data_IF_080811216563
#
_entry.id   IF_080811216563
#
_cell.length_a   1.000
_cell.length_b   1.000
_cell.length_c   1.000
_cell.angle_alpha   90.00
_cell.angle_beta   90.00
_cell.angle_gamma   90.00
#
_symmetry.space_group_name_H-M   'P 1'
#
loop_
_entity.id
_entity.type
_entity.pdbx_description
1 polymer ?
#
# COMPACT_ATOMS: atom_id res chain seq x y z
N UNK A 1 -23.92 -23.98 17.69
CA UNK A 1 -24.71 -23.54 17.37
C UNK A 1 -24.74 -22.29 16.63
N UNK A 2 -23.98 -21.86 15.49
CA UNK A 2 -23.96 -21.30 14.36
C UNK A 2 -25.13 -20.65 14.06
N UNK A 3 -25.28 -18.93 14.75
CA UNK A 3 -26.01 -18.16 14.20
C UNK A 3 -25.95 -17.98 13.38
N UNK A 4 -26.18 -18.47 12.15
CA UNK A 4 -27.17 -18.31 10.38
C UNK A 4 -27.63 -16.92 10.20
N UNK A 5 -28.86 -16.63 11.36
CA UNK A 5 -29.39 -15.60 11.34
C UNK A 5 -28.42 -14.17 11.89
N UNK A 6 -27.24 -14.62 12.34
CA UNK A 6 -26.94 -13.35 12.16
C UNK A 6 -26.04 -12.58 11.30
N UNK A 7 -25.82 -13.09 10.13
CA UNK A 7 -25.35 -12.67 8.54
C UNK A 7 -26.53 -12.36 7.75
N UNK A 8 -27.99 -12.64 8.28
CA UNK A 8 -29.12 -11.86 7.92
C UNK A 8 -29.65 -10.69 8.61
N UNK A 9 -28.87 -10.61 9.13
CA UNK A 9 -29.33 -9.12 9.98
C UNK A 9 -27.97 -8.45 9.96
N UNK A 10 -26.98 -8.87 9.09
CA UNK A 10 -25.58 -7.86 9.06
C UNK A 10 -26.40 -6.90 8.11
N UNK A 11 -26.66 -5.49 8.19
CA UNK A 11 -27.04 -4.14 7.66
C UNK A 11 -27.39 -4.81 5.81
N UNK A 12 -27.91 -4.53 5.18
CA UNK A 12 -27.57 -4.45 3.99
C UNK A 12 -26.94 -4.01 3.18
N UNK A 13 -26.45 -2.84 3.70
CA UNK A 13 -24.87 -2.42 3.31
C UNK A 13 -23.88 -2.66 3.48
N UNK A 14 -23.32 -3.41 4.18
CA UNK A 14 -22.06 -4.21 4.67
C UNK A 14 -21.44 -5.44 3.49
N UNK A 15 -22.12 -5.94 2.56
CA UNK A 15 -22.10 -6.78 1.37
C UNK A 15 -21.46 -5.60 0.21
N UNK A 16 -22.27 -4.36 -0.44
CA UNK A 16 -21.44 -3.97 -1.13
C UNK A 16 -20.03 -3.30 -0.59
N UNK A 17 -19.98 -2.75 0.54
CA UNK A 17 -18.57 -2.43 1.06
C UNK A 17 -17.65 -2.85 1.15
N UNK A 18 -17.51 -4.49 1.58
CA UNK A 18 -16.96 -5.34 1.56
C UNK A 18 -16.69 -6.16 0.03
N UNK A 19 -17.05 -6.25 -0.83
CA UNK A 19 -17.03 -6.08 -2.34
C UNK A 19 -16.20 -5.37 -2.36
N UNK A 20 -16.56 -3.99 -2.42
CA UNK A 20 -15.68 -3.11 -3.17
C UNK A 20 -14.23 -3.06 -2.33
N UNK A 21 -14.62 -3.50 -1.04
CA UNK A 21 -12.81 -3.14 -0.26
C UNK A 21 -12.22 -4.43 -0.98
N UNK A 22 -12.51 -5.31 -1.57
CA UNK A 22 -11.80 -6.67 -1.77
C UNK A 22 -11.48 -6.58 -3.16
N UNK A 23 -12.27 -5.51 -3.69
CA UNK A 23 -11.52 -5.61 -5.34
C UNK A 23 -10.56 -4.09 -5.22
N UNK A 24 -10.54 -2.96 -4.72
CA UNK A 24 -9.36 -2.01 -4.03
C UNK A 24 -8.37 -3.14 -3.41
N UNK A 25 -8.28 -3.57 -2.47
CA UNK A 25 -7.54 -4.84 -2.38
C UNK A 25 -6.64 -5.27 -3.54
N UNK A 26 -7.54 -5.74 -4.12
CA UNK A 26 -6.94 -6.65 -5.68
C UNK A 26 -6.39 -5.95 -6.02
N UNK A 27 -6.68 -4.50 -6.97
CA UNK A 27 -6.28 -3.98 -7.34
C UNK A 27 -4.64 -2.94 -6.70
N UNK A 28 -4.75 -2.44 -5.64
CA UNK A 28 -3.52 -2.15 -4.98
C UNK A 28 -2.66 -3.49 -4.89
N UNK A 29 -2.94 -4.59 -4.25
CA UNK A 29 -2.01 -5.50 -4.43
C UNK A 29 -1.39 -5.60 -6.07
N UNK A 30 -2.20 -5.65 -7.12
CA UNK A 30 -2.04 -6.03 -8.18
C UNK A 30 -0.45 -5.22 -8.30
N UNK A 31 -0.92 -3.37 -8.52
CA UNK A 31 -0.19 -2.43 -8.48
C UNK A 31 0.94 -2.64 -7.82
N UNK A 32 1.09 -2.68 -6.39
CA UNK A 32 2.62 -2.88 -5.38
C UNK A 32 3.10 -3.91 -5.91
N UNK A 33 2.71 -5.34 -6.56
CA UNK A 33 3.52 -6.27 -7.56
C UNK A 33 4.04 -5.83 -8.54
N UNK A 34 3.18 -5.48 -9.60
CA UNK A 34 3.76 -4.75 -10.69
C UNK A 34 5.17 -3.30 -10.47
N UNK A 35 4.61 -2.71 -9.43
CA UNK A 35 6.15 -1.80 -9.14
C UNK A 35 6.98 -3.16 -8.59
N UNK A 36 6.95 -4.16 -7.83
CA UNK A 36 7.99 -4.53 -7.44
C UNK A 36 9.15 -5.29 -8.67
N UNK A 37 7.90 -6.08 -9.10
CA UNK A 37 8.62 -6.71 -9.96
C UNK A 37 8.81 -6.37 -11.41
N UNK A 38 8.80 -4.83 -11.88
CA UNK A 38 9.39 -4.00 -12.64
C UNK A 38 10.97 -4.35 -12.61
N UNK A 39 11.44 -4.15 -14.09
CA UNK A 39 12.86 -4.47 -14.13
C UNK A 39 13.16 -5.87 -14.80
N UNK A 40 12.44 -6.84 -14.81
CA UNK A 40 12.91 -8.01 -15.35
C UNK A 40 12.90 -8.44 -16.67
N UNK A 41 11.32 -7.89 -17.27
CA UNK A 41 11.22 -7.79 -18.95
C UNK A 41 11.38 -7.00 -19.40
N UNK A 42 11.10 -6.69 -20.69
CA UNK A 42 11.55 -5.69 -21.75
C UNK A 42 9.82 -5.27 -22.06
N UNK A 43 9.04 -5.47 -21.56
CA UNK A 43 7.27 -4.89 -21.81
C UNK A 43 7.67 -4.07 -20.54
N UNK A 44 8.59 -4.03 -19.49
CA UNK A 44 8.55 -3.00 -18.61
C UNK A 44 9.38 -1.47 -18.86
N UNK A 45 9.34 -1.15 -19.59
CA UNK A 45 10.09 0.22 -20.53
C UNK A 45 9.58 1.25 -19.56
N UNK A 46 8.12 1.56 -19.36
CA UNK A 46 7.73 2.55 -18.55
C UNK A 46 8.01 2.28 -17.04
N UNK A 47 8.21 1.46 -16.47
CA UNK A 47 8.08 0.91 -15.49
C UNK A 47 9.77 1.10 -14.33
N UNK A 48 9.99 2.41 -14.43
CA UNK A 48 11.81 2.18 -13.94
C UNK A 48 11.25 3.17 -12.63
N UNK A 49 12.31 3.07 -11.42
CA UNK A 49 12.59 4.05 -10.88
C UNK A 49 13.09 5.27 -10.90
N UNK A 50 14.86 5.47 -11.42
CA UNK A 50 15.36 6.42 -12.15
C UNK A 50 15.66 5.50 -13.48
N UNK A 51 16.18 6.71 -14.51
CA UNK A 51 16.68 6.24 -15.55
C UNK A 51 17.89 7.67 -16.01
N UNK A 52 19.27 6.48 -15.96
CA UNK A 52 20.29 7.42 -16.41
C UNK A 52 20.41 7.76 -17.80
N UNK A 53 20.10 8.77 -18.69
CA UNK A 53 20.78 9.35 -19.80
C UNK A 53 22.03 9.99 -20.04
N UNK A 54 22.59 9.22 -21.14
CA UNK A 54 23.84 10.55 -21.20
C UNK A 54 22.70 11.84 -22.20
N UNK A 55 23.20 12.88 -22.25
CA UNK A 55 23.48 14.18 -23.24
C UNK A 55 24.11 14.33 -23.90
N UNK A 56 23.98 13.10 -25.24
CA UNK A 56 24.74 13.43 -26.37
C UNK A 56 23.72 13.80 -27.32
N UNK A 57 24.41 14.54 -28.37
CA UNK A 57 23.86 15.03 -28.93
C UNK A 57 23.51 13.93 -30.01
N UNK A 58 22.28 13.80 -30.76
CA UNK A 58 22.01 12.79 -31.36
C UNK A 58 22.99 13.13 -32.84
N UNK A 59 23.72 11.64 -32.83
CA UNK A 59 24.87 11.35 -34.09
C UNK A 59 23.89 11.09 -35.44
N UNK A 60 24.56 12.86 -36.18
CA UNK A 60 24.10 12.84 -37.61
C UNK A 60 24.31 11.60 -38.16
N UNK A 61 23.06 10.96 -38.52
CA UNK A 61 23.57 9.67 -39.62
C UNK A 61 24.36 9.62 -40.87
N UNK A 62 24.47 11.37 -41.08
CA UNK A 62 25.28 11.44 -41.95
C UNK A 62 26.54 11.13 -42.36
N UNK A 63 27.17 11.25 -40.89
CA UNK A 63 28.67 10.69 -40.72
C UNK A 63 29.44 9.81 -40.90
N UNK A 64 28.57 9.12 -41.14
CA UNK A 64 28.80 7.26 -40.58
C UNK A 64 29.29 6.59 -42.26
N UNK A 65 28.49 7.19 -43.56
CA UNK A 65 28.37 7.24 -44.66
C UNK A 65 29.32 7.21 -45.87
N UNK A 66 30.19 8.24 -45.01
CA UNK A 66 31.72 8.78 -45.84
C UNK A 66 33.07 8.07 -45.27
N UNK A 67 33.10 6.79 -44.23
CA UNK A 67 34.30 6.20 -43.71
C UNK A 67 34.41 4.86 -43.99
N UNK A 68 33.31 4.41 -44.27
CA UNK A 68 33.64 2.82 -44.70
C UNK A 68 33.99 2.27 -45.78
N UNK A 69 34.87 3.03 -46.42
CA UNK A 69 35.61 3.06 -47.97
C UNK A 69 37.02 2.48 -47.70
N UNK A 70 37.59 2.51 -46.57
CA UNK A 70 39.33 2.46 -46.56
C UNK A 70 39.44 1.76 -45.30
N UNK A 71 39.67 0.33 -45.65
CA UNK A 71 40.83 -0.36 -45.59
C UNK A 71 41.08 -0.84 -44.04
N UNK A 72 40.69 -2.35 -44.01
CA UNK A 72 41.27 -3.04 -43.42
C UNK A 72 43.01 -3.22 -42.38
N UNK A 73 42.67 -2.59 -40.93
CA UNK A 73 43.45 -3.23 -40.09
C UNK A 73 43.17 -3.85 -38.64
N UNK A 74 43.56 -4.71 -37.85
CA UNK A 74 43.25 -5.02 -36.74
C UNK A 74 43.99 -4.80 -35.72
N UNK A 75 43.99 -3.98 -34.83
CA UNK A 75 44.59 -3.77 -33.64
C UNK A 75 43.75 -4.16 -32.25
N UNK A 76 44.44 -5.28 -31.95
CA UNK A 76 44.91 -5.86 -30.62
C UNK A 76 45.11 -4.76 -29.65
N UNK A 77 43.64 -4.02 -28.67
CA UNK A 77 44.66 -3.33 -27.98
C UNK A 77 44.36 -3.32 -26.72
N UNK A 78 45.20 -3.69 -25.54
CA UNK A 78 44.87 -4.31 -24.54
C UNK A 78 45.23 -3.35 -23.37
N UNK A 79 44.04 -2.20 -22.91
CA UNK A 79 44.74 -0.64 -22.06
C UNK A 79 44.24 -1.00 -20.75
N UNK A 80 45.10 -0.74 -19.72
CA UNK A 80 45.26 -0.81 -18.55
C UNK A 80 44.21 0.22 -18.02
N UNK A 81 43.43 0.45 -17.23
CA UNK A 81 43.13 1.77 -16.37
C UNK A 81 43.77 2.22 -15.25
N UNK A 82 44.22 3.46 -15.73
CA UNK A 82 44.57 4.20 -14.57
C UNK A 82 43.46 5.02 -13.50
N UNK A 83 43.29 4.28 -12.47
CA UNK A 83 42.08 4.87 -11.54
C UNK A 83 42.82 6.30 -11.16
N UNK A 84 42.21 7.30 -11.73
CA UNK A 84 42.82 9.00 -10.75
C UNK A 84 41.41 9.21 -9.80
N UNK A 85 42.11 8.96 -8.54
CA UNK A 85 41.26 8.95 -7.30
C UNK A 85 41.75 10.72 -7.24
N UNK A 86 41.23 11.69 -7.60
CA UNK A 86 41.17 12.92 -6.64
C UNK A 86 40.38 13.14 -5.86
N UNK A 87 40.46 12.48 -4.21
CA UNK A 87 40.12 12.88 -3.25
C UNK A 87 39.61 15.23 -3.17
N UNK A 88 38.53 15.36 -3.20
CA UNK A 88 38.08 16.65 -3.60
C UNK A 88 37.44 16.73 -2.07
N UNK A 89 38.50 17.56 -1.35
CA UNK A 89 38.08 18.27 0.36
C UNK A 89 37.19 19.32 0.08
N UNK A 90 35.92 19.06 0.23
CA UNK A 90 35.17 20.06 0.79
C UNK A 90 35.18 20.93 2.25
N UNK A 91 35.19 22.16 1.85
CA UNK A 91 34.91 22.77 3.30
C UNK A 91 33.87 22.48 3.75
N UNK A 92 33.82 23.04 5.37
CA UNK A 92 32.70 22.93 5.69
C UNK A 92 31.84 24.52 6.29
N UNK A 93 30.59 24.51 5.44
CA UNK A 93 29.78 25.65 5.72
C UNK A 93 29.00 25.93 7.00
N UNK A 94 29.27 27.20 7.84
CA UNK A 94 28.62 27.79 8.82
C UNK A 94 27.36 27.94 8.87
N UNK A 95 26.35 27.28 10.19
CA UNK A 95 25.37 27.90 10.00
C UNK A 95 24.98 28.93 10.37
N UNK A 96 24.07 29.89 9.79
CA UNK A 96 23.01 30.60 10.21
C UNK A 96 21.95 30.90 9.77
N UNK A 97 20.80 31.38 10.56
CA UNK A 97 19.91 31.21 9.66
C UNK A 97 18.52 33.04 10.46
N UNK A 98 18.09 33.88 9.56
CA UNK A 98 16.91 34.39 9.82
C UNK A 98 16.84 34.83 8.37
N UNK A 99 15.31 34.20 8.39
CA UNK A 99 13.91 34.89 9.07
C UNK A 99 13.65 36.27 8.54
N UNK A 100 12.25 36.48 7.79
CA UNK A 100 11.22 37.25 7.52
C UNK A 100 11.37 38.27 6.18
N UNK A 101 10.24 38.18 5.86
CA UNK A 101 9.87 38.62 4.33
C UNK A 101 9.41 39.75 4.87
N UNK A 102 9.77 41.41 4.16
CA UNK A 102 8.31 41.21 2.39
C UNK A 102 8.49 42.11 1.35
N UNK A 103 7.82 41.37 0.41
CA UNK A 103 6.69 42.32 -0.75
C UNK A 103 7.53 43.63 -1.50
N UNK A 104 7.47 43.99 -2.20
CA UNK A 104 6.75 44.70 -3.27
C UNK A 104 7.90 45.54 -4.36
N UNK A 105 8.10 45.12 -5.44
CA UNK A 105 7.78 45.72 -7.01
C UNK A 105 8.52 45.44 -8.20
N UNK A 106 8.16 45.48 -9.16
CA UNK A 106 8.68 45.09 -10.27
C UNK A 106 9.48 46.31 -11.31
N UNK A 107 10.63 46.83 -10.86
CA UNK A 107 11.31 47.68 -11.60
C UNK A 107 11.95 46.79 -13.19
N UNK A 108 11.38 46.87 -14.00
CA UNK A 108 11.98 46.77 -15.76
C UNK A 108 13.66 47.14 -15.68
N UNK A 109 14.34 46.03 -15.63
CA UNK A 109 15.76 46.18 -16.10
C UNK A 109 16.25 45.02 -17.29
N UNK A 110 16.74 45.85 -18.06
CA UNK A 110 17.05 45.37 -19.23
C UNK A 110 18.37 43.92 -18.87
N UNK A 111 18.26 43.06 -19.68
CA UNK A 111 18.98 41.98 -19.70
C UNK A 111 20.64 41.74 -19.93
N UNK A 112 21.13 42.59 -18.95
CA UNK A 112 22.70 42.93 -19.13
C UNK A 112 23.16 40.42 -18.96
N UNK A 113 23.83 40.52 -20.59
CA UNK A 113 24.13 39.20 -20.36
C UNK A 113 25.27 39.05 -19.09
N UNK A 114 25.00 38.04 -18.41
CA UNK A 114 25.74 37.39 -17.17
C UNK A 114 27.23 37.72 -17.50
N UNK A 115 28.23 37.91 -17.26
CA UNK A 115 29.57 37.51 -17.42
C UNK A 115 29.57 36.52 -17.19
N UNK A 116 29.86 35.35 -17.76
CA UNK A 116 30.12 33.37 -17.53
C UNK A 116 31.12 33.67 -16.44
N UNK A 117 30.99 33.17 -15.51
CA UNK A 117 31.73 32.93 -14.32
C UNK A 117 32.53 31.99 -14.26
N UNK A 118 34.20 32.04 -13.79
CA UNK A 118 35.24 31.03 -14.15
C UNK A 118 34.93 29.90 -13.84
N UNK A 119 33.95 29.39 -13.18
CA UNK A 119 33.00 27.94 -12.90
C UNK A 119 32.86 27.33 -14.30
N UNK A 120 31.64 28.11 -14.45
CA UNK A 120 31.21 27.61 -15.85
C UNK A 120 32.33 27.67 -17.32
N UNK A 121 33.43 27.88 -17.34
CA UNK A 121 34.12 27.91 -18.10
C UNK A 121 35.13 26.57 -18.07
N UNK A 122 35.38 26.11 -17.02
CA UNK A 122 35.89 24.94 -16.26
C UNK A 122 34.87 23.55 -16.86
N UNK A 123 33.37 23.90 -16.74
CA UNK A 123 32.23 22.74 -16.22
C UNK A 123 32.47 22.88 -18.31
N UNK A 124 32.26 23.74 -19.32
CA UNK A 124 32.04 23.24 -20.40
C UNK A 124 33.36 22.79 -21.10
N UNK A 125 34.82 22.64 -20.75
CA UNK A 125 35.88 22.18 -20.97
C UNK A 125 35.63 20.93 -20.45
N UNK A 126 35.12 20.40 -19.28
CA UNK A 126 35.00 18.94 -18.98
C UNK A 126 34.03 18.32 -19.99
N UNK A 127 32.84 18.78 -20.33
CA UNK A 127 31.91 18.36 -20.91
C UNK A 127 31.94 18.37 -22.24
N UNK A 128 32.97 18.93 -22.81
CA UNK A 128 33.61 18.70 -24.21
C UNK A 128 34.67 17.49 -24.17
N UNK A 129 35.96 17.88 -23.17
CA UNK A 129 36.70 16.35 -22.96
C UNK A 129 36.19 14.94 -22.82
N UNK A 130 34.75 14.99 -22.00
CA UNK A 130 34.03 13.68 -21.78
C UNK A 130 33.38 13.11 -23.13
N UNK A 131 32.75 14.34 -23.69
CA UNK A 131 32.44 14.10 -25.10
C UNK A 131 33.19 13.58 -26.44
N UNK A 132 34.55 14.08 -26.25
CA UNK A 132 36.07 13.39 -27.31
C UNK A 132 35.82 11.81 -26.74
N UNK A 133 35.77 12.26 -25.52
CA UNK A 133 36.28 10.58 -25.03
C UNK A 133 35.44 9.51 -25.63
N UNK A 134 34.33 10.07 -25.10
CA UNK A 134 32.76 9.10 -25.43
C UNK A 134 32.86 9.24 -27.58
N UNK A 135 33.43 10.25 -28.02
CA UNK A 135 33.39 9.80 -29.47
C UNK A 135 34.61 8.52 -29.80
N UNK A 136 35.62 8.89 -28.99
CA UNK A 136 37.23 8.34 -29.50
C UNK A 136 36.70 7.02 -29.37
N UNK A 137 36.07 6.46 -28.17
CA UNK A 137 35.62 5.03 -27.73
C UNK A 137 34.59 4.51 -28.60
N UNK A 138 33.73 5.31 -29.06
CA UNK A 138 32.36 4.99 -30.06
C UNK A 138 33.03 5.08 -31.17
N UNK A 139 33.93 5.03 -31.74
CA UNK A 139 34.77 4.33 -32.97
C UNK A 139 35.68 3.25 -33.45
N UNK A 140 35.92 2.95 -31.90
CA UNK A 140 36.25 1.32 -31.91
C UNK A 140 35.07 0.47 -31.40
N UNK A 141 34.25 0.89 -30.61
CA UNK A 141 33.15 0.15 -29.76
C UNK A 141 32.12 -0.52 -31.02
N UNK A 142 31.82 -1.72 -31.11
CA UNK A 142 30.99 -2.59 -31.77
C UNK A 142 29.56 -2.25 -30.62
N UNK A 143 29.32 -1.81 -29.55
CA UNK A 143 28.20 -1.76 -28.67
C UNK A 143 28.53 -0.09 -27.95
N UNK A 144 27.36 0.65 -28.36
CA UNK A 144 26.89 2.10 -27.68
C UNK A 144 25.52 1.72 -26.40
N UNK A 145 26.10 2.00 -25.40
CA UNK A 145 25.57 2.65 -24.11
C UNK A 145 24.87 3.72 -24.37
N UNK A 146 23.35 3.79 -24.33
CA UNK A 146 22.97 5.25 -24.37
C UNK A 146 21.94 5.78 -22.79
N UNK A 147 21.29 4.57 -21.99
CA UNK A 147 20.14 4.90 -21.01
C UNK A 147 20.51 3.54 -20.12
N UNK A 148 20.14 3.66 -18.98
CA UNK A 148 20.47 2.72 -17.98
C UNK A 148 19.28 3.05 -17.19
N UNK A 149 18.49 1.84 -17.23
CA UNK A 149 17.23 2.34 -16.16
C UNK A 149 17.19 1.18 -15.08
N UNK A 150 16.66 1.83 -13.60
CA UNK A 150 16.63 0.79 -12.31
C UNK A 150 15.11 1.24 -11.85
N UNK A 151 14.64 -0.63 -11.88
CA UNK A 151 13.72 -1.00 -10.91
C UNK A 151 14.17 -1.97 -9.90
N UNK A 152 13.11 -1.72 -9.14
CA UNK A 152 13.19 -2.69 -7.69
C UNK A 152 13.94 -3.93 -7.83
N UNK A 153 13.65 -4.89 -9.17
CA UNK A 153 14.23 -6.07 -9.61
C UNK A 153 15.27 -6.53 -10.31
N UNK A 154 15.20 -5.56 -11.15
CA UNK A 154 16.20 -5.64 -11.71
C UNK A 154 16.94 -4.17 -12.95
N UNK A 155 18.04 -4.61 -13.45
CA UNK A 155 18.38 -3.01 -14.15
C UNK A 155 18.19 -3.52 -15.96
N UNK A 156 17.49 -3.01 -16.49
CA UNK A 156 17.41 -2.26 -17.93
C UNK A 156 18.59 -2.05 -18.54
N UNK A 157 19.57 -2.36 -19.48
CA UNK A 157 20.31 -1.05 -20.15
C UNK A 157 19.97 -1.35 -21.50
N UNK A 158 20.03 -0.19 -22.24
CA UNK A 158 19.66 0.01 -23.97
C UNK A 158 21.02 -0.01 -24.77
N UNK A 159 21.10 -0.99 -25.45
CA UNK A 159 22.42 -1.55 -26.05
C UNK A 159 21.88 -0.98 -27.47
N UNK A 160 22.68 -0.08 -28.47
CA UNK A 160 22.81 -0.29 -29.98
C UNK A 160 23.87 -0.80 -30.85
N UNK A 161 23.58 -1.87 -31.04
CA UNK A 161 24.44 -2.14 -31.73
C UNK A 161 24.97 -1.64 -33.36
N UNK A 162 26.02 -1.65 -33.56
CA UNK A 162 26.63 -0.50 -34.89
C UNK A 162 26.31 -1.87 -36.25
N UNK A 163 26.53 -3.31 -35.21
CA UNK A 163 26.24 -3.92 -36.88
C UNK A 163 25.16 -4.84 -37.42
N UNK A 164 24.48 -3.55 -38.09
CA UNK A 164 23.09 -3.91 -39.42
C UNK A 164 21.77 -3.97 -38.82
N UNK A 165 21.86 -4.73 -37.34
CA UNK A 165 20.19 -4.59 -36.68
C UNK A 165 19.95 -3.21 -36.46
N UNK A 166 18.95 -3.12 -36.95
CA UNK A 166 18.08 -2.01 -37.22
C UNK A 166 17.44 -1.92 -35.79
N UNK A 167 17.77 -1.47 -34.68
CA UNK A 167 17.10 -1.15 -33.31
C UNK A 167 17.52 -0.99 -31.84
N UNK A 168 17.29 -0.37 -31.28
CA UNK A 168 18.03 -0.21 -29.46
C UNK A 168 17.66 -1.81 -28.87
N UNK A 169 18.39 -2.81 -28.51
CA UNK A 169 17.66 -3.86 -27.80
C UNK A 169 18.09 -3.25 -26.40
N UNK A 170 16.22 -3.62 -25.65
CA UNK A 170 16.82 -3.89 -24.18
C UNK A 170 17.74 -5.05 -23.61
N UNK A 171 18.49 -4.88 -22.86
CA UNK A 171 18.77 -6.06 -22.03
C UNK A 171 18.73 -5.91 -20.53
N UNK A 172 17.62 -6.40 -20.10
CA UNK A 172 17.03 -6.29 -18.89
C UNK A 172 16.97 -8.06 -17.87
N UNK A 173 17.83 -7.91 -16.66
CA UNK A 173 18.17 -8.60 -16.02
C UNK A 173 18.42 -8.57 -14.32
N UNK A 174 18.36 -9.60 -13.39
CA UNK A 174 18.68 -9.55 -11.96
C UNK A 174 20.78 -9.69 -12.37
N UNK A 175 21.27 -8.48 -12.83
CA UNK A 175 22.97 -8.72 -13.11
C UNK A 175 23.78 -9.14 -12.37
N UNK A 176 24.13 -10.81 -13.10
CA UNK A 176 25.59 -10.89 -12.55
C UNK A 176 26.12 -9.94 -13.27
N UNK A 177 26.75 -8.73 -12.84
CA UNK A 177 27.70 -8.02 -13.25
C UNK A 177 28.34 -8.56 -14.44
N UNK A 178 29.24 -9.90 -14.23
CA UNK A 178 30.02 -9.83 -14.80
C UNK A 178 29.99 -10.83 -16.15
N UNK A 179 28.64 -10.56 -16.47
CA UNK A 179 28.21 -11.21 -17.83
C UNK A 179 27.89 -9.71 -18.98
N UNK A 180 27.45 -8.75 -18.33
CA UNK A 180 26.95 -7.35 -19.22
C UNK A 180 28.33 -6.88 -18.46
N UNK A 181 29.12 -6.50 -17.80
CA UNK A 181 30.34 -6.15 -17.93
C UNK A 181 31.29 -6.89 -18.84
N UNK A 182 31.35 -8.20 -19.11
CA UNK A 182 32.09 -8.98 -20.17
C UNK A 182 31.75 -7.87 -21.36
N UNK A 183 30.74 -7.61 -21.62
CA UNK A 183 30.57 -7.14 -23.05
C UNK A 183 30.29 -5.56 -22.50
N UNK A 184 31.41 -4.68 -21.70
CA UNK A 184 31.63 -3.46 -21.51
C UNK A 184 32.67 -2.78 -21.32
N UNK A 185 33.75 -3.91 -22.45
CA UNK A 185 35.50 -3.72 -22.24
C UNK A 185 35.86 -2.78 -22.48
N UNK A 186 34.82 -1.36 -22.83
CA UNK A 186 35.46 -0.20 -23.24
C UNK A 186 34.22 0.44 -24.06
N UNK A 187 33.31 1.08 -23.02
CA UNK A 187 32.45 2.30 -23.18
C UNK A 187 31.76 2.90 -22.46
N UNK A 188 31.65 2.57 -20.83
CA UNK A 188 31.25 3.42 -20.10
C UNK A 188 32.16 4.11 -19.13
N UNK A 189 32.64 5.39 -19.60
CA UNK A 189 33.04 6.43 -19.10
C UNK A 189 32.89 6.51 -17.70
N UNK A 190 31.29 6.44 -17.24
CA UNK A 190 31.36 7.13 -16.01
C UNK A 190 30.62 5.85 -15.17
N UNK A 191 30.68 4.56 -15.27
CA UNK A 191 30.47 3.19 -15.10
C UNK A 191 29.28 3.51 -14.33
N UNK A 192 28.27 3.67 -15.12
CA UNK A 192 26.35 4.36 -14.72
C UNK A 192 26.24 2.63 -14.45
N UNK A 193 26.59 1.54 -14.92
CA UNK A 193 26.05 0.09 -14.23
C UNK A 193 26.48 0.61 -12.92
N UNK A 194 27.84 -0.10 -12.97
CA UNK A 194 28.26 0.17 -11.07
C UNK A 194 27.46 1.26 -10.43
N UNK A 195 26.92 2.72 -10.85
CA UNK A 195 26.41 3.68 -10.40
C UNK A 195 24.68 3.15 -9.93
N UNK A 196 24.56 2.07 -11.05
CA UNK A 196 22.61 1.97 -10.87
C UNK A 196 22.72 0.69 -9.81
N UNK A 197 23.92 -0.24 -9.83
CA UNK A 197 23.64 -1.15 -9.31
C UNK A 197 23.98 -0.95 -7.57
N UNK A 198 24.58 -0.04 -7.13
CA UNK A 198 24.76 0.93 -5.92
C UNK A 198 23.78 1.55 -5.72
N UNK A 199 23.08 1.86 -6.28
CA UNK A 199 21.79 2.98 -6.37
C UNK A 199 20.18 1.61 -5.93
N UNK A 200 20.12 0.53 -6.75
CA UNK A 200 19.77 -0.60 -6.06
C UNK A 200 19.91 -1.24 -4.99
N UNK A 201 20.99 -1.36 -4.59
CA UNK A 201 21.40 -2.36 -3.39
C UNK A 201 21.52 -1.18 -2.14
N UNK A 202 21.72 0.26 -1.99
CA UNK A 202 22.19 0.76 -1.01
C UNK A 202 20.44 1.71 -0.64
N UNK A 203 20.44 2.14 -2.36
CA UNK A 203 19.12 3.19 -2.06
C UNK A 203 17.67 3.09 -2.33
N UNK A 204 17.75 2.15 -3.60
CA UNK A 204 16.20 1.35 -3.76
C UNK A 204 15.85 0.08 -2.39
N UNK A 205 15.19 1.36 -1.51
CA UNK A 205 14.57 0.49 0.20
C UNK A 205 13.01 -0.19 -0.42
N UNK A 206 13.76 -1.58 -1.15
CA UNK A 206 12.49 -2.90 -1.52
C UNK A 206 12.04 -3.33 -0.78
N UNK A 207 12.63 -3.73 0.57
CA UNK A 207 12.12 -4.46 1.61
C UNK A 207 10.14 -3.78 2.18
N UNK A 208 10.62 -2.32 2.31
CA UNK A 208 9.02 -1.70 3.08
C UNK A 208 7.88 -1.71 1.55
N UNK A 209 8.37 -2.27 0.40
CA UNK A 209 7.52 -2.80 -0.79
C UNK A 209 7.36 -4.20 -0.75
N UNK A 210 8.03 -5.21 -0.39
CA UNK A 210 8.01 -6.70 -0.11
C UNK A 210 6.82 -6.57 0.87
N UNK A 211 7.14 -5.95 2.01
CA UNK A 211 6.42 -5.87 2.82
C UNK A 211 4.98 -5.48 3.08
N UNK A 212 4.53 -5.10 2.11
CA UNK A 212 3.77 -4.32 1.90
C UNK A 212 2.83 -5.12 0.97
N UNK A 213 3.82 -5.82 -0.11
CA UNK A 213 2.76 -6.62 -1.68
C UNK A 213 2.40 -7.67 -0.37
N UNK A 214 3.31 -8.56 0.67
CA UNK A 214 2.90 -9.72 1.42
C UNK A 214 1.80 -8.98 2.36
N UNK A 215 1.64 -7.91 3.01
CA UNK A 215 0.62 -7.81 3.72
C UNK A 215 -0.65 -7.65 3.33
N UNK A 216 -0.71 -7.12 1.83
CA UNK A 216 -1.81 -6.57 1.28
C UNK A 216 -2.55 -7.97 0.68
N UNK A 217 -1.31 -8.81 0.30
CA UNK A 217 -1.86 -10.40 -0.31
C UNK A 217 -2.67 -11.08 0.73
N UNK A 218 -2.04 -11.05 1.86
CA UNK A 218 -2.47 -11.74 3.27
C UNK A 218 -4.13 -10.98 3.38
N UNK A 219 -4.38 -10.09 3.25
CA UNK A 219 -5.59 -9.21 3.43
C UNK A 219 -6.44 -9.64 2.23
N UNK A 220 -5.91 -9.13 1.08
CA UNK A 220 -6.74 -9.70 0.24
C UNK A 220 -7.11 -11.19 0.25
N UNK A 221 -6.31 -12.42 0.68
CA UNK A 221 -6.57 -13.42 0.46
C UNK A 221 -7.65 -13.76 1.59
N UNK A 222 -7.88 -13.45 3.10
CA UNK A 222 -8.61 -12.86 4.17
C UNK A 222 -9.69 -12.62 3.59
N UNK A 223 -9.88 -11.24 2.81
CA UNK A 223 -11.22 -10.83 2.65
C UNK A 223 -11.84 -11.73 1.58
N UNK A 224 -11.06 -12.29 0.42
CA UNK A 224 -11.99 -13.44 -0.68
C UNK A 224 -12.21 -14.53 0.15
N UNK A 225 -12.11 -15.20 1.11
CA UNK A 225 -12.24 -15.51 2.25
C UNK A 225 -13.59 -15.45 2.62
N UNK A 226 -13.54 -14.07 3.66
CA UNK A 226 -14.72 -13.77 3.95
C UNK A 226 -15.93 -13.40 2.52
N UNK A 227 -15.54 -13.05 1.34
CA UNK A 227 -16.63 -13.16 0.14
C UNK A 227 -17.50 -14.49 0.33
N UNK A 228 -16.86 -16.04 0.17
CA UNK A 228 -17.81 -17.07 0.13
C UNK A 228 -18.89 -17.13 0.76
N UNK A 229 -19.94 -17.09 0.45
CA UNK A 229 -20.83 -17.37 1.56
C UNK A 229 -21.45 -18.73 2.01
N UNK A 230 -20.37 -19.75 1.81
CA UNK A 230 -20.78 -20.99 2.02
C UNK A 230 -19.80 -21.23 3.39
N UNK A 231 -18.89 -20.28 4.10
CA UNK A 231 -17.96 -20.38 5.14
C UNK A 231 -18.34 -19.32 6.34
N UNK A 232 -18.94 -20.44 7.63
CA UNK A 232 -19.03 -19.65 8.68
C UNK A 232 -17.57 -19.20 9.43
N UNK A 233 -17.52 -17.54 9.18
CA UNK A 233 -16.71 -16.58 9.25
C UNK A 233 -16.55 -16.88 10.52
N UNK A 234 -15.36 -17.18 11.00
CA UNK A 234 -14.51 -16.74 12.68
C UNK A 234 -14.51 -14.96 12.42
N UNK A 235 -15.12 -14.27 13.70
CA UNK A 235 -14.84 -12.74 13.52
C UNK A 235 -13.12 -12.19 14.10
N UNK A 236 -12.32 -13.64 14.35
CA UNK A 236 -10.62 -13.33 13.96
C UNK A 236 -10.25 -12.87 13.02
N UNK A 237 -10.88 -13.79 11.65
CA UNK A 237 -10.17 -13.43 10.26
C UNK A 237 -10.05 -12.32 9.98
N UNK A 238 -11.66 -11.52 10.55
CA UNK A 238 -11.87 -10.13 9.93
C UNK A 238 -10.77 -9.00 10.72
N UNK A 239 -10.63 -9.21 12.21
CA UNK A 239 -9.91 -8.52 12.73
C UNK A 239 -8.38 -8.78 12.29
N UNK A 240 -8.29 -10.04 11.94
CA UNK A 240 -5.98 -9.85 11.62
C UNK A 240 -6.57 -9.52 10.05
N UNK A 241 -7.24 -9.52 8.84
CA UNK A 241 -8.16 -8.81 7.48
C UNK A 241 -7.58 -7.19 8.24
N UNK A 242 -8.19 -6.18 8.73
CA UNK A 242 -7.56 -5.25 9.01
C UNK A 242 -7.02 -4.90 9.37
N UNK A 243 -5.75 -5.58 10.37
CA UNK A 243 -5.00 -5.47 10.81
C UNK A 243 -3.68 -5.01 9.86
N UNK A 244 -3.40 -6.76 8.87
CA UNK A 244 -2.61 -6.55 7.67
C UNK A 244 -3.55 -5.54 6.75
N UNK A 245 -3.99 -5.16 6.57
CA UNK A 245 -4.47 -4.53 5.15
C UNK A 245 -3.62 -2.88 5.72
N UNK A 246 -3.94 -2.50 7.07
CA UNK A 246 -3.46 -1.23 7.33
C UNK A 246 -2.07 -1.20 7.47
N UNK A 247 -1.58 -2.16 8.27
CA UNK A 247 0.39 -2.62 7.86
C UNK A 247 0.96 -2.45 6.92
N UNK A 248 0.12 -3.14 5.43
CA UNK A 248 0.30 -3.17 4.24
C UNK A 248 0.37 -1.72 3.81
N UNK A 249 -1.39 -0.85 3.84
CA UNK A 249 -0.99 0.41 3.79
C UNK A 249 0.07 1.40 4.19
N UNK A 250 0.59 1.00 5.09
CA UNK A 250 1.62 2.05 5.95
C UNK A 250 2.76 1.86 5.58
N UNK A 251 3.36 0.09 5.16
CA UNK A 251 4.23 -0.53 4.67
C UNK A 251 4.16 0.17 3.32
N UNK A 252 3.27 0.74 2.25
CA UNK A 252 3.44 0.93 0.97
C UNK A 252 3.70 2.81 1.10
N UNK A 253 2.91 3.44 2.11
CA UNK A 253 3.63 5.39 2.50
C UNK A 253 4.61 5.22 2.56
N UNK A 254 5.52 4.71 3.33
CA UNK A 254 6.92 4.47 3.56
C UNK A 254 7.55 4.09 2.53
N UNK A 255 7.54 3.22 1.53
CA UNK A 255 7.84 2.81 0.11
C UNK A 255 8.17 3.63 -0.67
N UNK A 256 6.53 4.54 -0.53
CA UNK A 256 6.58 5.42 -1.70
C UNK A 256 7.53 7.00 -1.44
N UNK A 257 7.18 7.34 -0.30
CA UNK A 257 7.64 8.56 0.60
C UNK A 257 9.50 8.26 0.86
N UNK A 258 9.85 7.01 0.80
CA UNK A 258 11.45 6.84 0.97
C UNK A 258 11.71 6.49 -0.64
N UNK A 259 11.21 6.60 -1.79
CA UNK A 259 11.10 6.35 -3.14
C UNK A 259 10.82 7.40 -3.77
N UNK A 260 10.28 8.73 -3.45
CA UNK A 260 10.15 10.01 -3.38
C UNK A 260 11.64 10.81 -3.50
N UNK A 261 11.49 10.47 -1.99
CA UNK A 261 12.37 11.28 -1.91
C UNK A 261 14.04 10.85 -2.60
N UNK A 262 14.37 9.69 -1.94
CA UNK A 262 15.84 8.98 -2.72
C UNK A 262 15.42 9.24 -4.23
N UNK A 263 14.59 9.15 -5.09
CA UNK A 263 14.66 9.62 -6.31
C UNK A 263 15.12 10.97 -7.01
N UNK A 264 14.66 11.82 -6.13
CA UNK A 264 14.49 13.23 -6.52
C UNK A 264 16.05 13.67 -5.85
N UNK A 265 16.68 13.26 -4.91
CA UNK A 265 18.36 13.31 -4.24
C UNK A 265 18.55 12.53 -5.36
N UNK A 266 18.67 11.72 -6.04
CA UNK A 266 19.25 10.75 -6.68
C UNK A 266 19.51 11.94 -8.14
N UNK A 267 18.32 12.58 -8.57
CA UNK A 267 18.02 13.00 -9.83
C UNK A 267 19.26 14.32 -9.54
N UNK A 268 18.79 15.35 -8.50
CA UNK A 268 19.59 16.72 -8.40
C UNK A 268 21.10 16.03 -8.12
N UNK A 269 22.00 15.32 -7.32
CA UNK A 269 22.97 14.92 -7.16
C UNK A 269 23.94 14.66 -8.03
N UNK A 270 22.93 14.08 -9.14
CA UNK A 270 23.99 12.91 -10.40
C UNK A 270 23.90 14.15 -11.38
N UNK A 271 22.83 14.93 -11.36
CA UNK A 271 22.83 16.61 -12.43
C UNK A 271 24.22 17.20 -11.85
N UNK A 272 24.30 17.48 -10.54
CA UNK A 272 25.84 18.14 -9.84
C UNK A 272 27.00 17.61 -10.35
N UNK A 273 27.24 16.34 -9.67
CA UNK A 273 28.31 15.54 -9.55
C UNK A 273 28.71 15.39 -11.26
N UNK A 274 28.32 15.40 -12.35
CA UNK A 274 28.20 15.08 -13.74
C UNK A 274 28.11 16.18 -14.69
N UNK A 275 28.18 17.46 -13.63
CA UNK A 275 27.56 18.65 -14.63
C UNK A 275 27.21 18.68 -15.80
N UNK A 276 25.79 17.97 -15.62
CA UNK A 276 24.98 18.02 -16.54
C UNK A 276 25.32 16.92 -17.96
N UNK A 277 26.22 15.85 -18.15
CA UNK A 277 26.86 15.15 -19.23
C UNK A 277 25.71 14.04 -18.92
N UNK A 278 25.05 13.50 -17.85
CA UNK A 278 24.19 12.10 -17.34
C UNK A 278 23.33 13.06 -16.93
N UNK A 279 21.81 12.53 -17.63
CA UNK A 279 20.57 13.34 -16.98
C UNK A 279 19.40 12.07 -16.62
N UNK A 280 19.45 12.54 -14.98
CA UNK A 280 18.42 11.48 -14.42
C UNK A 280 17.35 12.04 -14.72
N UNK A 281 16.36 10.99 -14.64
CA UNK A 281 15.03 10.79 -15.10
C UNK A 281 14.23 9.88 -14.01
N UNK A 282 13.14 10.96 -13.18
CA UNK A 282 12.21 10.00 -12.46
C UNK A 282 11.58 9.40 -12.80
N UNK A 283 10.85 8.19 -12.95
CA UNK A 283 10.51 7.27 -13.69
C UNK A 283 8.61 7.71 -13.27
N UNK A 284 7.84 8.83 -13.73
CA UNK A 284 6.55 9.13 -13.73
C UNK A 284 5.51 7.99 -13.39
N UNK A 285 5.33 7.12 -13.96
CA UNK A 285 4.60 5.93 -14.19
C UNK A 285 4.50 5.11 -12.76
N UNK A 286 5.56 4.95 -12.59
CA UNK A 286 5.96 4.31 -11.30
C UNK A 286 5.03 5.12 -10.17
N UNK A 287 5.23 6.07 -10.01
CA UNK A 287 4.92 7.08 -9.05
C UNK A 287 3.27 7.19 -8.93
N UNK A 288 3.01 7.70 -9.78
CA UNK A 288 1.68 6.98 -10.45
C UNK A 288 1.03 6.24 -10.15
N UNK A 289 1.04 4.94 -10.68
CA UNK A 289 0.99 3.37 -10.15
C UNK A 289 1.39 2.95 -8.46
N UNK A 290 2.17 3.46 -7.70
CA UNK A 290 2.42 3.74 -6.28
C UNK A 290 1.13 4.18 -5.60
N UNK A 291 1.28 5.97 -6.12
CA UNK A 291 0.32 6.48 -5.10
C UNK A 291 -1.28 6.32 -5.56
N UNK A 292 -1.70 5.98 -6.70
CA UNK A 292 -3.09 4.78 -6.84
C UNK A 292 -3.06 3.70 -6.30
N UNK A 293 -2.24 3.03 -6.09
CA UNK A 293 -2.18 1.52 -5.60
C UNK A 293 -2.54 2.03 -3.95
N UNK A 294 -2.12 3.57 -3.04
CA UNK A 294 -1.89 3.29 -2.32
C UNK A 294 -3.42 4.04 -1.93
N UNK A 295 -3.36 4.98 -2.35
CA UNK A 295 -4.65 5.50 -2.13
C UNK A 295 -6.36 4.59 -2.45
N UNK A 296 -6.20 3.39 -3.17
CA UNK A 296 -7.08 2.32 -2.85
C UNK A 296 -7.08 1.81 -1.93
N UNK A 297 -5.63 1.59 -1.29
CA UNK A 297 -5.32 0.76 -0.26
C UNK A 297 -5.58 1.16 1.00
N UNK A 298 -6.05 2.38 0.91
CA UNK A 298 -6.22 3.59 1.99
C UNK A 298 -7.97 3.17 2.21
N UNK A 299 -8.65 3.75 0.96
CA UNK A 299 -9.99 3.44 0.64
C UNK A 299 -10.71 1.69 1.37
N UNK A 300 -9.64 0.88 0.78
CA UNK A 300 -10.02 -0.49 1.26
C UNK A 300 -10.21 -0.83 3.30
N UNK A 301 -9.08 -0.21 3.38
CA UNK A 301 -8.60 0.12 4.83
C UNK A 301 -9.53 0.81 5.75
N UNK A 302 -10.28 1.68 5.28
CA UNK A 302 -11.45 2.88 6.11
C UNK A 302 -12.39 1.64 5.80
N UNK A 303 -12.64 1.41 4.61
CA UNK A 303 -14.16 0.03 4.51
C UNK A 303 -13.95 -0.81 5.57
N UNK A 304 -12.84 -1.92 5.49
CA UNK A 304 -12.74 -3.23 6.42
C UNK A 304 -12.58 -2.34 7.72
N UNK A 305 -11.97 -1.30 8.38
CA UNK A 305 -12.22 -0.66 9.81
C UNK A 305 -13.91 -0.37 10.21
N UNK A 306 -14.25 0.56 9.21
CA UNK A 306 -15.84 0.58 9.20
C UNK A 306 -16.55 -0.80 9.76
N UNK A 307 -16.34 -1.81 9.09
CA UNK A 307 -17.37 -3.27 9.27
C UNK A 307 -16.96 -3.83 10.21
N UNK A 308 -15.47 -4.00 11.02
CA UNK A 308 -15.24 -4.15 11.55
C UNK A 308 -15.38 -3.72 13.47
N UNK A 309 -15.26 -1.90 13.07
CA UNK A 309 -16.22 -1.58 14.32
C UNK A 309 -17.37 -1.43 14.50
N UNK A 310 -17.99 -1.54 13.60
CA UNK A 310 -19.98 -2.12 13.45
C UNK A 310 -19.87 -3.89 13.95
N UNK A 311 -19.49 -4.55 13.71
CA UNK A 311 -19.19 -5.72 14.71
C UNK A 311 -18.85 -5.75 16.08
N UNK A 312 -17.88 -5.12 16.04
CA UNK A 312 -17.48 -4.54 17.74
C UNK A 312 -18.60 -4.08 18.23
N UNK A 313 -19.57 -3.02 17.77
CA UNK A 313 -20.22 -2.54 18.38
C UNK A 313 -21.51 -3.36 18.73
N UNK A 314 -21.72 -4.09 18.17
CA UNK A 314 -22.57 -5.38 18.30
C UNK A 314 -22.68 -6.17 18.92
N UNK A 315 -21.44 -6.50 19.11
CA UNK A 315 -21.11 -7.71 20.33
C UNK A 315 -21.05 -6.86 21.41
N UNK A 316 -20.81 -5.56 21.30
CA UNK A 316 -20.43 -4.65 22.80
C UNK A 316 -21.90 -4.46 23.15
N UNK A 317 -22.84 -4.41 22.45
CA UNK A 317 -24.17 -4.02 22.81
C UNK A 317 -25.04 -5.54 23.26
N UNK A 318 -24.88 -6.68 22.46
CA UNK A 318 -25.45 -8.00 23.49
C UNK A 318 -25.41 -8.13 24.39
N UNK A 319 -23.98 -7.98 24.61
CA UNK A 319 -23.07 -8.07 26.02
C UNK A 319 -24.42 -7.56 26.88
N UNK A 320 -24.36 -6.02 26.69
CA UNK A 320 -25.04 -5.21 27.91
C UNK A 320 -25.89 -4.88 27.59
N UNK A 321 -27.03 -6.09 26.55
CA UNK A 321 -28.07 -6.60 26.70
C UNK A 321 -28.54 -7.60 28.01
N UNK A 322 -27.21 -8.47 27.06
CA UNK A 322 -27.41 -9.84 28.25
C UNK A 322 -27.37 -9.50 29.61
N UNK A 323 -25.92 -8.58 30.08
CA UNK A 323 -26.03 -8.24 31.73
C UNK A 323 -27.60 -7.58 31.95
N UNK A 324 -27.89 -6.82 31.19
CA UNK A 324 -29.48 -5.67 32.15
C UNK A 324 -30.28 -6.53 31.91
N UNK A 325 -30.69 -7.97 31.09
CA UNK A 325 -31.18 -8.99 31.53
C UNK A 325 -31.10 -9.36 32.15
N UNK A 326 -30.15 -10.16 32.40
CA UNK A 326 -29.63 -10.93 33.98
C UNK A 326 -30.16 -9.68 35.34
N UNK A 327 -29.90 -8.38 35.40
CA UNK A 327 -29.64 -7.73 36.37
C UNK A 327 -31.31 -7.20 36.86
N UNK A 328 -31.91 -7.30 35.20
CA UNK A 328 -33.78 -7.26 35.69
C UNK A 328 -34.31 -8.57 36.26
N UNK A 329 -33.94 -10.14 35.94
CA UNK A 329 -34.17 -11.49 36.25
C UNK A 329 -33.84 -11.42 37.81
N UNK A 330 -32.49 -11.25 38.70
CA UNK A 330 -32.26 -11.31 39.82
C UNK A 330 -32.99 -9.87 40.77
N UNK A 331 -33.28 -8.43 39.89
CA UNK A 331 -33.96 -8.01 40.75
C UNK A 331 -35.74 -8.44 41.12
N UNK A 332 -36.03 -8.95 39.92
CA UNK A 332 -37.52 -10.18 39.92
C UNK A 332 -37.57 -11.00 41.14
N UNK A 333 -36.54 -11.82 40.85
CA UNK A 333 -36.09 -12.71 42.16
C UNK A 333 -36.30 -12.58 43.42
N UNK A 334 -35.49 -11.26 43.75
CA UNK A 334 -35.16 -10.73 44.53
C UNK A 334 -36.66 -9.72 45.28
N UNK A 335 -37.54 -9.45 44.64
CA UNK A 335 -38.89 -9.04 45.35
C UNK A 335 -39.93 -10.28 45.42
N UNK A 336 -39.75 -11.27 44.51
CA UNK A 336 -40.88 -12.72 45.04
C UNK A 336 -40.11 -13.34 46.32
N UNK A 337 -38.94 -13.41 46.99
CA UNK A 337 -38.23 -13.98 48.18
C UNK A 337 -39.28 -13.27 49.63
N UNK A 338 -39.87 -12.44 49.25
CA UNK A 338 -40.33 -11.60 50.73
C UNK A 338 -41.59 -11.63 51.24
N UNK A 339 -42.54 -12.25 49.95
CA UNK A 339 -44.08 -12.51 50.57
C UNK A 339 -44.33 -13.86 51.03
N UNK A 340 -43.27 -14.34 51.03
CA UNK A 340 -44.19 -16.25 51.76
C UNK A 340 -43.87 -16.07 52.72
N UNK A 341 -44.67 -15.80 54.19
CA UNK A 341 -44.42 -16.22 55.47
C UNK A 341 -44.66 -17.39 56.23
N UNK A 342 -43.22 -17.70 56.72
CA UNK A 342 -42.71 -19.13 56.95
C UNK A 342 -43.86 -20.01 57.53
N UNK A 343 -44.71 -21.03 56.88
CA UNK A 343 -46.18 -21.56 57.39
C UNK A 343 -45.06 -22.68 57.84
N UNK A 344 -44.87 -22.74 59.29
CA UNK A 344 -44.56 -24.22 60.12
C UNK A 344 -45.70 -25.47 59.65
N UNK A 345 -45.07 -26.18 58.63
CA UNK A 345 -45.82 -26.97 58.41
C UNK A 345 -44.66 -29.04 58.11
N UNK A 346 -44.71 -29.07 59.74
CA UNK A 346 -44.22 -30.46 59.27
C UNK A 346 -45.31 -30.93 58.32
N UNK A 347 -45.23 -31.48 57.24
CA UNK A 347 -45.70 -32.62 56.92
C UNK A 347 -44.76 -33.65 56.62
N UNK A 348 -44.56 -34.88 57.04
CA UNK A 348 -43.93 -35.77 56.62
C UNK A 348 -45.07 -36.43 55.10
N UNK A 349 -44.14 -36.26 54.25
CA UNK A 349 -45.36 -37.57 53.11
C UNK A 349 -44.57 -37.20 51.68
N UNK A 350 -44.27 -37.78 51.08
CA UNK A 350 -44.38 -38.05 49.60
C UNK A 350 -44.27 -37.52 48.01
N UNK A 351 -43.12 -37.73 47.90
CA UNK A 351 -42.97 -36.90 46.70
C UNK A 351 -44.10 -36.55 45.59
N UNK A 352 -43.82 -35.62 44.44
CA UNK A 352 -44.28 -35.41 43.36
C UNK A 352 -45.26 -34.28 43.33
N UNK A 353 -44.86 -33.15 43.33
CA UNK A 353 -45.78 -31.42 42.35
C UNK A 353 -44.76 -30.77 42.13
N UNK A 354 -43.97 -30.77 41.22
CA UNK A 354 -43.40 -29.59 40.70
C UNK A 354 -44.25 -29.18 39.18
N UNK A 355 -45.48 -28.98 39.47
CA UNK A 355 -46.58 -28.14 38.48
C UNK A 355 -47.47 -27.35 38.83
N UNK A 356 -46.58 -26.24 39.15
CA UNK A 356 -47.43 -24.86 39.28
C UNK A 356 -47.34 -23.53 38.26
N UNK A 357 -45.62 -23.65 37.87
CA UNK A 357 -45.78 -22.12 37.12
C UNK A 357 -45.70 -22.58 35.75
N UNK A 358 -45.79 -24.11 35.49
CA UNK A 358 -45.85 -23.86 33.39
C UNK A 358 -47.38 -24.04 33.26
N UNK A 359 -48.50 -24.28 34.10
CA UNK A 359 -49.82 -23.62 33.73
C UNK A 359 -50.31 -22.53 32.77
N UNK A 360 -50.10 -21.67 33.53
CA UNK A 360 -50.23 -19.97 33.31
C UNK A 360 -49.36 -19.19 31.89
N UNK A 361 -47.81 -20.13 32.09
CA UNK A 361 -47.60 -19.30 30.36
C UNK A 361 -48.14 -20.15 29.17
N UNK A 362 -49.00 -21.05 29.41
CA UNK A 362 -48.99 -22.09 28.34
C UNK A 362 -50.72 -21.17 28.03
N UNK A 363 -51.59 -20.58 28.98
CA UNK A 363 -52.67 -20.34 28.14
C UNK A 363 -52.82 -18.74 28.30
N UNK A 364 -51.45 -17.95 28.45
CA UNK A 364 -51.20 -16.70 28.07
C UNK A 364 -50.13 -16.40 27.08
N UNK A 365 -49.59 -17.19 26.55
CA UNK A 365 -48.33 -16.90 26.12
C UNK A 365 -48.73 -16.64 24.69
N UNK A 366 -50.09 -16.86 23.68
CA UNK A 366 -50.37 -16.71 22.33
C UNK A 366 -50.09 -14.92 22.70
N UNK A 367 -50.85 -14.79 23.34
CA UNK A 367 -50.73 -13.04 23.46
C UNK A 367 -49.85 -12.38 23.54
N UNK A 368 -48.81 -12.55 24.66
CA UNK A 368 -47.75 -11.78 25.08
C UNK A 368 -46.75 -11.74 23.64
N UNK A 369 -46.97 -13.47 22.91
CA UNK A 369 -45.50 -12.96 22.00
C UNK A 369 -46.41 -12.28 20.79
N UNK A 370 -47.62 -12.05 20.77
CA UNK A 370 -48.60 -11.34 19.60
C UNK A 370 -48.12 -9.47 19.72
N UNK A 371 -48.47 -9.38 21.17
CA UNK A 371 -48.00 -8.29 21.68
C UNK A 371 -46.50 -7.73 21.20
N UNK A 372 -45.71 -8.34 21.80
CA UNK A 372 -44.13 -8.67 21.46
C UNK A 372 -43.63 -7.99 20.05
N UNK A 373 -44.51 -9.31 19.48
CA UNK A 373 -44.47 -8.85 17.57
C UNK A 373 -44.44 -7.44 17.26
N UNK A 374 -45.75 -7.16 18.12
CA UNK A 374 -46.29 -5.55 17.55
C UNK A 374 -45.54 -4.49 18.19
N UNK A 375 -44.77 -4.64 19.10
CA UNK A 375 -43.64 -3.63 19.43
C UNK A 375 -42.89 -2.68 19.14
N UNK A 376 -42.59 -1.61 18.72
CA UNK A 376 -41.50 -1.14 17.66
C UNK A 376 -40.70 -0.29 18.53
N UNK A 377 -40.90 -0.06 19.88
CA UNK A 377 -40.21 0.25 20.68
C UNK A 377 -39.66 -0.62 21.86
N UNK A 378 -39.04 0.10 22.78
CA UNK A 378 -38.56 -0.75 24.04
C UNK A 378 -40.01 -0.35 25.04
N UNK A 379 -40.27 0.79 25.10
CA UNK A 379 -41.64 1.03 26.08
C UNK A 379 -43.04 0.12 25.66
N UNK A 380 -43.00 -0.12 24.24
CA UNK A 380 -44.09 -0.85 23.79
C UNK A 380 -44.12 -2.33 24.29
N UNK A 381 -42.54 -2.69 24.26
CA UNK A 381 -41.89 -4.22 24.42
C UNK A 381 -42.80 -4.69 25.90
N UNK A 382 -42.27 -3.87 26.90
CA UNK A 382 -42.33 -4.09 28.03
C UNK A 382 -43.99 -3.60 28.43
N UNK A 383 -44.82 -3.07 28.12
CA UNK A 383 -46.07 -2.27 28.38
C UNK A 383 -46.48 -4.12 28.09
N UNK A 384 -46.44 -4.42 26.91
CA UNK A 384 -47.32 -5.92 26.43
C UNK A 384 -47.16 -7.00 27.16
N UNK A 385 -45.89 -6.79 27.86
CA UNK A 385 -45.57 -8.15 29.06
C UNK A 385 -45.94 -7.61 30.17
N UNK A 386 -45.70 -6.54 30.73
CA UNK A 386 -46.85 -6.33 32.10
C UNK A 386 -48.29 -6.18 31.72
N UNK A 387 -48.83 -5.69 30.45
CA UNK A 387 -50.19 -5.50 30.85
C UNK A 387 -50.73 -7.02 30.84
N UNK A 388 -50.19 -8.15 30.73
CA UNK A 388 -50.57 -9.78 30.15
C UNK A 388 -50.63 -10.40 31.62
N UNK A 389 -49.92 -9.94 32.52
CA UNK A 389 -50.02 -9.74 33.82
C UNK A 389 -51.03 -9.39 34.69
N UNK A 390 -51.66 -8.17 34.31
CA UNK A 390 -52.45 -7.77 35.12
C UNK A 390 -54.51 -7.85 34.99
N UNK A 391 -54.38 -8.79 34.02
CA UNK A 391 -55.62 -9.33 33.32
C UNK A 391 -56.00 -10.42 34.13
N UNK A 392 -55.41 -10.86 35.34
CA UNK A 392 -55.96 -11.73 36.53
C UNK A 392 -56.74 -11.13 37.80
N UNK A 393 -57.39 -10.48 37.67
CA UNK A 393 -58.19 -10.05 38.70
C UNK A 393 -59.35 -10.65 38.60
N UNK A 394 -59.61 -11.61 39.57
CA UNK A 394 -60.16 -11.95 40.96
C UNK A 394 -61.54 -12.02 40.39
N UNK A 395 -62.40 -12.81 39.82
CA UNK A 395 -63.47 -12.97 39.99
C UNK A 395 -64.58 -13.62 40.94
N UNK A 396 -64.59 -13.11 42.07
CA UNK A 396 -65.28 -13.69 43.05
C UNK A 396 -66.82 -14.47 42.72
N UNK A 397 -67.21 -15.31 43.11
CA UNK A 397 -68.55 -16.28 42.91
C UNK A 397 -69.27 -15.49 44.02
N UNK A 398 -70.40 -14.94 44.01
CA UNK A 398 -71.59 -14.40 43.83
C UNK A 398 -72.20 -15.49 44.89
N UNK A 399 -72.25 -15.79 46.41
CA UNK A 399 -73.15 -16.93 46.59
C UNK A 399 -74.27 -15.78 46.94
N UNK A 400 -75.85 -16.59 46.75
CA UNK A 400 -76.79 -16.06 47.02
C UNK A 400 -77.41 -16.92 48.20
N UNK A 401 -78.16 -16.14 49.16
CA UNK A 401 -78.67 -16.53 50.27
C UNK A 401 -80.35 -16.73 49.58
#
# INVERSE_FOLDING_TARGET
>A
MVNLLRFARAAPCTKPLLAFAAIALMISFIFSTVVVTAGKKDSSKGLYIVSFDYDLPPMSSNAISKRQNDDTTTILQTRSIATVSQVMTVPAATNTPTTMMPTMMPTSSAPMMATPTPNMMLQEKFKQTVQSLIADDNMNATVSFNQARVGYSGICVEVTSNEGIKGSQWMCGAVNTTEVLGATAGGDPFDLIGVAVYYKDKVAFALPWWVATVCLGIAMLCQMVLAIPLLPIPPVVQKVAAVFAVLGCMALLGGLVLAHVASSTVASLTYTLTMGTVNAHVGRMNQALGWSGFALSLLASIAIWVVVAAEMAVERSERMFDRAADAAINKLESKISYDIPPSNRSVSGSSTASSGLGRSLRNNGPDVLRGLAKAKTRGEALNAVAGGLRSEKISHPHMMV
#
